data_IF_196532151412
#
_entry.id   IF_196532151412
#
_cell.length_a   1.000
_cell.length_b   1.000
_cell.length_c   1.000
_cell.angle_alpha   90.00
_cell.angle_beta   90.00
_cell.angle_gamma   90.00
#
_symmetry.space_group_name_H-M   'P 1'
#
loop_
_entity.id
_entity.type
_entity.pdbx_description
1 polymer ?
#
# COMPACT_ATOMS: atom_id res chain seq x y z
N UNK A 1 15.35 12.79 4.35
CA UNK A 1 15.30 14.11 3.50
C UNK A 1 14.11 15.16 4.59
N UNK A 2 13.47 16.11 4.55
CA UNK A 2 12.64 16.97 5.43
C UNK A 2 11.60 16.98 4.02
N UNK A 3 10.68 17.12 4.29
CA UNK A 3 9.24 17.49 3.16
C UNK A 3 8.26 18.54 3.48
N UNK A 4 8.14 19.85 3.67
CA UNK A 4 7.43 20.49 3.97
C UNK A 4 6.47 20.15 3.84
N UNK A 5 5.36 20.54 4.40
CA UNK A 5 3.71 20.64 4.34
C UNK A 5 2.93 21.44 2.99
N UNK A 6 3.88 22.25 2.96
CA UNK A 6 2.80 23.09 1.87
C UNK A 6 3.51 22.61 0.33
N UNK A 7 2.88 21.89 -0.23
CA UNK A 7 2.41 21.36 -1.48
C UNK A 7 4.05 21.55 -2.88
N UNK A 8 4.34 22.76 -2.80
CA UNK A 8 5.15 22.97 -3.52
C UNK A 8 6.39 23.49 -2.83
N UNK A 9 6.89 22.98 -1.96
CA UNK A 9 8.28 23.61 -1.45
C UNK A 9 8.86 22.24 -1.75
N UNK A 10 10.43 22.81 -1.60
CA UNK A 10 10.96 21.66 -1.87
C UNK A 10 11.51 20.82 -0.73
N UNK A 11 11.51 19.48 -0.98
CA UNK A 11 12.45 18.87 -0.10
C UNK A 11 13.90 19.02 0.21
N UNK A 12 14.23 19.15 1.74
CA UNK A 12 15.99 19.28 1.94
C UNK A 12 16.40 18.00 2.64
N UNK A 13 17.64 18.13 2.58
CA UNK A 13 18.19 17.29 3.36
C UNK A 13 18.50 17.25 4.73
N UNK A 14 17.76 17.07 5.72
CA UNK A 14 17.85 17.08 6.74
C UNK A 14 19.00 16.65 7.60
N UNK A 15 19.66 14.82 7.71
CA UNK A 15 20.43 14.30 8.07
C UNK A 15 20.91 13.27 6.78
N UNK A 16 22.16 12.59 6.80
CA UNK A 16 22.71 11.99 6.49
C UNK A 16 23.74 11.06 7.37
N UNK A 17 23.16 9.25 7.34
CA UNK A 17 23.68 8.40 8.25
C UNK A 17 24.34 7.77 7.37
N UNK A 18 26.05 6.91 7.52
CA UNK A 18 26.61 6.08 7.21
C UNK A 18 26.17 4.97 7.69
N UNK A 19 25.50 3.90 6.46
CA UNK A 19 25.37 2.62 7.00
C UNK A 19 25.88 1.49 6.36
N UNK A 20 26.51 0.31 6.61
CA UNK A 20 26.82 -1.18 6.70
C UNK A 20 25.62 -2.05 6.36
N UNK A 21 24.29 -1.15 6.17
CA UNK A 21 23.22 -2.08 6.53
C UNK A 21 23.06 -2.98 7.72
N UNK A 22 23.59 -3.13 8.51
CA UNK A 22 23.86 -3.77 9.96
C UNK A 22 22.89 -3.10 11.15
N UNK A 23 22.12 -1.50 10.97
CA UNK A 23 20.87 -1.15 11.72
C UNK A 23 19.93 -2.33 11.63
N UNK A 24 19.67 -1.74 13.34
CA UNK A 24 18.15 -2.67 13.61
C UNK A 24 17.04 -1.62 13.74
N UNK A 25 16.03 -1.73 14.16
CA UNK A 25 14.56 -1.12 14.79
C UNK A 25 14.95 -0.16 15.91
N UNK A 26 15.83 -0.32 16.87
CA UNK A 26 16.49 0.48 17.75
C UNK A 26 17.14 1.59 17.11
N UNK A 27 18.14 1.13 16.15
CA UNK A 27 18.76 2.82 15.34
C UNK A 27 17.76 3.20 14.48
N UNK A 28 16.76 3.02 14.01
CA UNK A 28 15.47 3.45 13.04
C UNK A 28 15.02 4.33 14.46
N UNK A 29 14.36 4.29 15.41
CA UNK A 29 14.05 4.84 16.78
C UNK A 29 14.67 6.11 17.15
N UNK A 30 16.17 5.60 17.52
CA UNK A 30 17.41 6.70 18.00
C UNK A 30 17.05 7.64 16.64
N UNK A 31 17.25 7.71 15.78
CA UNK A 31 17.49 8.36 14.67
C UNK A 31 16.25 9.65 14.29
N UNK A 32 15.25 8.66 14.79
CA UNK A 32 13.77 9.79 14.35
C UNK A 32 13.86 10.91 15.76
N UNK A 33 14.23 10.05 16.81
CA UNK A 33 14.15 10.88 18.03
C UNK A 33 15.29 11.64 18.12
N UNK A 34 16.30 11.34 17.18
CA UNK A 34 17.72 12.60 17.46
C UNK A 34 16.47 13.74 16.50
N UNK A 35 16.31 13.41 15.53
CA UNK A 35 15.68 14.12 14.36
C UNK A 35 14.98 15.49 15.11
N UNK A 36 13.93 14.57 15.88
CA UNK A 36 13.07 15.63 16.56
C UNK A 36 13.77 16.42 17.67
N UNK A 37 14.16 15.77 18.06
CA UNK A 37 15.13 16.58 19.31
C UNK A 37 15.71 18.04 18.57
N UNK A 38 16.63 17.90 17.31
CA UNK A 38 17.43 18.45 16.90
C UNK A 38 16.52 19.76 16.27
N UNK A 39 15.40 19.25 15.46
CA UNK A 39 14.46 20.26 15.09
C UNK A 39 13.77 21.02 15.56
N UNK A 40 13.30 20.33 17.14
CA UNK A 40 12.46 21.39 17.84
C UNK A 40 13.49 22.22 18.75
N UNK A 41 14.62 22.51 18.40
CA UNK A 41 15.48 23.72 19.23
C UNK A 41 15.51 24.65 17.88
N UNK A 42 14.90 24.42 16.60
CA UNK A 42 14.76 25.75 16.11
C UNK A 42 12.99 25.84 15.51
N UNK A 43 12.26 25.21 16.29
CA UNK A 43 10.78 25.60 16.41
C UNK A 43 10.11 24.94 15.25
N UNK A 44 10.83 23.65 14.38
CA UNK A 44 10.31 22.86 13.65
C UNK A 44 9.50 21.80 14.02
N UNK A 45 8.06 21.70 13.98
CA UNK A 45 6.99 20.64 14.46
C UNK A 45 7.39 19.65 13.28
N UNK A 46 7.20 18.63 13.77
CA UNK A 46 7.10 17.24 13.06
C UNK A 46 6.41 16.46 12.94
N UNK A 47 5.29 16.49 11.82
CA UNK A 47 3.98 15.82 11.70
C UNK A 47 4.31 14.28 11.28
N UNK A 48 5.03 14.11 11.11
CA UNK A 48 4.95 12.99 10.35
C UNK A 48 6.56 12.43 10.66
N UNK A 49 6.59 10.35 10.18
CA UNK A 49 7.68 10.04 9.52
C UNK A 49 6.98 8.76 8.27
N UNK A 50 7.69 9.15 7.32
CA UNK A 50 7.55 7.99 6.31
C UNK A 50 8.55 6.81 6.33
N UNK A 51 8.03 6.09 6.16
CA UNK A 51 9.81 4.78 5.22
C UNK A 51 9.13 3.73 4.57
N UNK A 52 10.14 3.04 4.73
CA UNK A 52 9.80 2.28 3.17
C UNK A 52 9.23 0.59 3.90
N UNK A 53 9.02 -0.19 3.33
CA UNK A 53 8.27 -1.59 3.65
C UNK A 53 9.19 -2.55 4.39
N UNK A 54 10.45 -1.74 4.34
CA UNK A 54 11.62 -2.50 5.00
C UNK A 54 11.07 -3.08 6.75
N UNK A 55 11.36 -4.14 7.23
CA UNK A 55 10.95 -5.05 8.18
C UNK A 55 11.89 -4.38 9.52
N UNK A 56 12.61 -3.63 9.79
CA UNK A 56 13.21 -2.53 10.69
C UNK A 56 12.54 -1.32 10.99
N UNK A 57 12.29 -0.61 9.77
CA UNK A 57 11.52 0.15 9.96
C UNK A 57 9.75 0.05 10.25
N UNK A 58 9.04 -1.10 9.50
CA UNK A 58 8.40 -1.65 10.05
C UNK A 58 7.84 -1.63 11.22
N UNK A 59 8.73 -2.25 12.00
CA UNK A 59 8.67 -2.50 13.71
C UNK A 59 8.89 -1.42 14.24
N UNK A 60 9.68 -0.46 13.60
CA UNK A 60 10.06 0.79 14.48
C UNK A 60 8.88 1.81 14.67
N UNK A 61 7.50 1.27 13.19
CA UNK A 61 6.65 2.26 12.98
C UNK A 61 5.70 1.78 13.82
N UNK A 62 5.37 0.66 13.95
CA UNK A 62 4.46 0.20 14.86
C UNK A 62 4.74 0.61 16.30
N UNK A 63 6.13 0.16 16.82
CA UNK A 63 6.22 0.50 17.91
C UNK A 63 5.95 2.42 18.33
N UNK A 64 6.04 3.17 17.45
CA UNK A 64 6.14 4.37 17.89
C UNK A 64 4.33 4.53 17.17
N UNK A 65 3.71 4.22 16.37
CA UNK A 65 2.31 4.54 16.58
C UNK A 65 1.68 3.83 17.25
N UNK A 66 2.09 3.32 18.55
CA UNK A 66 1.11 2.13 19.08
C UNK A 66 0.62 1.33 18.48
N UNK A 67 0.15 0.78 17.57
CA UNK A 67 -0.50 0.17 16.62
C UNK A 67 0.10 -1.54 17.75
N UNK A 68 -0.37 -2.12 17.94
CA UNK A 68 -0.64 -3.69 18.61
C UNK A 68 0.20 -3.72 19.72
N UNK A 69 0.17 -2.31 20.48
CA UNK A 69 0.73 -2.08 21.86
C UNK A 69 0.03 -3.33 22.74
N UNK A 70 1.12 -3.68 24.12
CA UNK A 70 0.16 -4.35 25.23
C UNK A 70 -1.09 -4.00 25.38
N UNK A 71 -0.95 -2.80 25.66
CA UNK A 71 -2.71 -2.03 25.28
C UNK A 71 -3.35 -2.93 24.77
N UNK A 72 -3.20 -2.22 23.58
CA UNK A 72 -4.24 -2.68 22.21
C UNK A 72 -4.49 -4.26 22.76
N UNK A 73 -3.75 -5.57 22.82
CA UNK A 73 -3.82 -6.26 23.15
C UNK A 73 -4.79 -7.11 24.31
N UNK A 74 -4.54 -6.40 25.29
CA UNK A 74 -5.04 -6.39 26.38
C UNK A 74 -6.73 -5.95 26.40
N UNK A 75 -6.83 -4.70 25.45
CA UNK A 75 -8.25 -4.52 25.47
C UNK A 75 -9.26 -5.42 24.62
N UNK A 76 -9.52 -6.73 24.81
CA UNK A 76 -10.30 -7.31 24.28
C UNK A 76 -11.51 -6.49 23.88
N UNK A 77 -12.26 -5.67 24.36
CA UNK A 77 -13.94 -5.18 24.33
C UNK A 77 -14.09 -4.44 22.97
N UNK A 78 -13.09 -4.83 22.37
CA UNK A 78 -13.08 -3.82 20.65
C UNK A 78 -13.90 -5.02 19.94
N UNK A 79 -15.41 -4.60 19.08
CA UNK A 79 -15.67 -4.92 18.26
C UNK A 79 -15.13 -5.75 17.31
N UNK A 80 -14.15 -4.96 17.09
CA UNK A 80 -13.06 -5.26 15.73
C UNK A 80 -11.84 -6.17 15.88
N UNK A 81 -11.33 -6.06 17.42
CA UNK A 81 -10.10 -6.82 17.86
C UNK A 81 -8.80 -5.85 17.85
N UNK A 82 -7.61 -6.36 18.61
CA UNK A 82 -6.28 -5.68 18.77
C UNK A 82 -6.04 -4.84 17.75
N UNK A 83 -6.10 -5.29 16.42
CA UNK A 83 -5.53 -4.72 14.83
C UNK A 83 -6.20 -3.25 14.60
N UNK A 84 -7.17 -3.12 15.38
CA UNK A 84 -7.95 -2.06 14.37
C UNK A 84 -7.93 -0.42 15.53
N UNK A 85 -6.57 -0.73 16.88
CA UNK A 85 -6.68 0.05 17.21
C UNK A 85 -5.40 0.44 17.83
N UNK A 86 -4.98 1.71 17.93
CA UNK A 86 -3.78 2.34 18.43
C UNK A 86 -3.97 3.97 18.95
N UNK A 87 -2.99 4.00 20.50
CA UNK A 87 -3.64 5.24 20.95
C UNK A 87 -3.24 6.32 20.07
N UNK A 88 -4.16 7.09 19.55
CA UNK A 88 -3.88 8.50 18.71
C UNK A 88 -4.16 9.89 19.71
N UNK A 89 -2.86 10.17 19.79
CA UNK A 89 -2.95 11.88 19.87
C UNK A 89 -2.64 13.06 18.81
N UNK A 90 -3.54 13.55 18.88
CA UNK A 90 -3.56 14.69 18.02
C UNK A 90 -2.06 15.37 17.79
N UNK A 91 -1.38 15.53 18.77
CA UNK A 91 0.31 15.91 18.75
C UNK A 91 1.38 14.61 18.62
N UNK A 92 0.52 13.78 18.63
CA UNK A 92 2.00 12.83 17.98
C UNK A 92 1.67 12.23 16.65
N UNK A 93 3.50 12.19 16.28
CA UNK A 93 3.71 12.05 14.87
C UNK A 93 3.04 10.59 14.34
N UNK A 94 2.70 11.19 12.84
CA UNK A 94 1.73 9.81 12.08
C UNK A 94 2.63 8.95 11.64
N UNK A 95 2.44 7.70 11.66
CA UNK A 95 3.98 6.96 10.50
C UNK A 95 3.22 6.40 9.62
N UNK A 96 3.66 6.97 8.35
CA UNK A 96 2.84 6.45 7.32
C UNK A 96 3.87 5.55 6.18
N UNK A 97 3.55 4.48 5.92
CA UNK A 97 4.18 3.45 4.95
C UNK A 97 4.34 4.10 3.80
N UNK A 98 5.18 4.83 2.43
CA UNK A 98 5.07 4.79 1.14
C UNK A 98 4.37 3.87 0.84
N UNK A 99 2.98 4.79 -0.02
CA UNK A 99 2.29 3.93 -1.02
C UNK A 99 2.41 3.19 -1.77
N UNK A 100 3.61 4.10 -2.87
CA UNK A 100 4.22 3.61 -3.70
C UNK A 100 4.37 2.44 -3.64
N UNK A 101 5.67 2.13 -2.18
CA UNK A 101 6.12 0.53 -2.08
C UNK A 101 5.29 -0.47 -2.04
N UNK A 102 3.93 0.49 -1.69
CA UNK A 102 2.19 -0.55 -1.50
C UNK A 102 1.84 -1.01 -2.78
N UNK A 103 2.10 -0.14 -3.55
CA UNK A 103 1.55 -0.61 -4.60
C UNK A 103 2.49 -2.03 -5.46
N UNK A 104 3.47 -1.17 -5.53
CA UNK A 104 4.64 -2.43 -6.50
C UNK A 104 5.02 -4.08 -5.37
N UNK A 105 4.40 -4.11 -4.14
CA UNK A 105 4.34 -5.13 -3.31
C UNK A 105 3.11 -5.30 -4.10
N UNK A 106 1.97 -4.82 -4.14
CA UNK A 106 0.81 -5.67 -4.22
C UNK A 106 1.34 -6.11 -5.76
N UNK A 107 1.67 -5.27 -6.59
CA UNK A 107 2.06 -6.36 -8.07
C UNK A 107 3.21 -7.02 -8.08
N UNK A 108 4.10 -7.54 -7.38
CA UNK A 108 4.64 -8.32 -7.47
C UNK A 108 4.83 -9.71 -6.41
N UNK A 109 3.51 -9.38 -5.48
CA UNK A 109 2.87 -10.30 -5.09
C UNK A 109 1.85 -11.18 -6.41
N UNK A 110 0.90 -10.34 -7.09
CA UNK A 110 0.03 -10.88 -7.95
C UNK A 110 1.01 -11.37 -9.04
N UNK A 111 2.40 -10.91 -9.54
CA UNK A 111 3.00 -11.41 -10.47
C UNK A 111 4.08 -12.48 -9.68
N UNK A 112 3.87 -12.91 -8.91
CA UNK A 112 4.77 -13.99 -7.97
C UNK A 112 4.66 -15.70 -8.20
N UNK A 113 4.39 -16.56 -9.51
CA UNK A 113 4.15 -17.80 -9.45
C UNK A 113 3.78 -18.62 -8.22
N UNK A 114 4.64 -18.95 -6.74
CA UNK A 114 4.76 -19.77 -6.15
C UNK A 114 3.51 -18.67 -5.09
N UNK A 115 2.81 -17.89 -5.62
CA UNK A 115 1.68 -16.73 -4.27
C UNK A 115 0.80 -17.10 -5.04
N UNK A 116 0.00 -18.28 -3.78
CA UNK A 116 -1.79 -18.52 -3.96
C UNK A 116 -2.50 -17.16 -2.98
N UNK A 117 -3.37 -16.05 -3.58
CA UNK A 117 -3.99 -15.33 -3.29
C UNK A 117 -5.28 -15.55 -2.69
N UNK A 118 -5.73 -16.47 -2.57
CA UNK A 118 -7.41 -16.98 -1.73
C UNK A 118 -8.60 -16.30 -1.26
N UNK A 119 -9.00 -15.94 -2.08
CA UNK A 119 -10.50 -15.14 -1.39
C UNK A 119 -11.88 -15.99 -1.56
N UNK A 120 -11.82 -16.63 -0.59
CA UNK A 120 -12.89 -17.77 -0.09
C UNK A 120 -13.19 -18.85 -1.05
N UNK A 121 -13.21 -19.08 -2.37
CA UNK A 121 -13.47 -20.06 -3.42
C UNK A 121 -12.70 -19.29 -4.87
N UNK A 122 -12.41 -18.18 -4.82
CA UNK A 122 -12.11 -18.05 -5.79
C UNK A 122 -10.67 -17.06 -5.86
N UNK A 123 -9.51 -17.06 -6.50
CA UNK A 123 -8.75 -17.00 -6.54
C UNK A 123 -8.02 -15.64 -7.52
N UNK A 124 -6.91 -14.72 -6.97
CA UNK A 124 -6.18 -13.62 -7.65
C UNK A 124 -5.38 -14.62 -8.67
N UNK A 125 -5.31 -14.32 -10.25
CA UNK A 125 -4.38 -14.63 -11.11
C UNK A 125 -4.00 -13.41 -11.79
N UNK A 126 -2.85 -13.23 -12.13
CA UNK A 126 -2.24 -12.53 -13.80
C UNK A 126 -2.98 -13.28 -14.64
N UNK A 127 -3.32 -14.28 -14.98
CA UNK A 127 -3.78 -15.14 -16.15
C UNK A 127 -5.39 -14.12 -16.57
N UNK A 128 -6.42 -13.40 -15.65
CA UNK A 128 -7.47 -13.01 -16.28
C UNK A 128 -6.89 -11.22 -16.46
N UNK A 129 -5.87 -10.79 -16.39
CA UNK A 129 -5.14 -9.95 -17.04
C UNK A 129 -4.19 -10.13 -18.25
N UNK A 130 -4.02 -11.34 -18.07
CA UNK A 130 -2.83 -11.93 -19.66
C UNK A 130 -4.27 -11.91 -20.98
N UNK A 131 -5.43 -13.09 -20.57
CA UNK A 131 -6.26 -12.64 -21.03
C UNK A 131 -7.35 -11.65 -21.70
N UNK A 132 -7.17 -10.52 -20.84
CA UNK A 132 -7.46 -9.29 -21.21
C UNK A 132 -6.64 -8.72 -22.40
N UNK A 133 -5.40 -9.22 -22.14
CA UNK A 133 -4.29 -8.28 -23.25
C UNK A 133 -4.27 -9.53 -24.67
N UNK A 134 -5.00 -10.74 -24.15
CA UNK A 134 -4.84 -11.68 -25.33
C UNK A 134 -6.22 -11.35 -26.40
N UNK A 135 -7.49 -11.12 -25.53
CA UNK A 135 -8.67 -10.37 -26.10
C UNK A 135 -8.36 -9.31 -27.25
N UNK A 136 -7.87 -8.17 -26.61
CA UNK A 136 -7.66 -7.17 -27.50
C UNK A 136 -6.63 -7.86 -28.90
N UNK A 137 -5.60 -8.31 -28.42
CA UNK A 137 -4.91 -8.80 -29.94
C UNK A 137 -5.24 -9.34 -30.83
N UNK A 138 -6.12 -10.22 -30.49
CA UNK A 138 -6.69 -11.41 -30.97
C UNK A 138 -7.54 -10.78 -32.05
N UNK A 139 -7.62 -9.63 -31.99
CA UNK A 139 -9.23 -9.10 -32.37
C UNK A 139 -10.53 -9.51 -32.09
N UNK A 140 -10.62 -10.37 -31.57
CA UNK A 140 -11.74 -11.63 -31.43
C UNK A 140 -13.32 -10.79 -30.89
N UNK A 141 -13.26 -9.91 -30.35
CA UNK A 141 -13.96 -8.96 -29.85
C UNK A 141 -13.91 -7.40 -30.13
N UNK A 142 -14.07 -6.60 -31.28
CA UNK A 142 -14.71 -5.53 -31.63
C UNK A 142 -14.88 -4.33 -30.33
N UNK A 143 -14.82 -5.01 -28.66
CA UNK A 143 -15.23 -4.09 -27.78
C UNK A 143 -13.85 -3.58 -26.90
N UNK A 144 -12.89 -4.78 -26.94
CA UNK A 144 -11.85 -4.25 -26.15
C UNK A 144 -10.22 -3.83 -26.95
N UNK A 145 -10.11 -2.49 -27.29
CA UNK A 145 -8.97 -2.25 -27.86
C UNK A 145 -7.50 -1.38 -27.03
N UNK A 146 -6.42 -1.52 -27.29
CA UNK A 146 -5.30 -1.32 -26.76
C UNK A 146 -5.82 0.11 -25.97
N UNK A 147 -6.10 0.74 -26.43
CA UNK A 147 -6.95 2.18 -26.35
C UNK A 147 -7.12 2.18 -24.84
N UNK A 148 -8.51 1.56 -24.78
CA UNK A 148 -9.30 0.96 -23.59
C UNK A 148 -8.58 0.67 -22.01
N UNK A 149 -7.39 0.24 -22.48
CA UNK A 149 -6.84 -0.60 -21.33
C UNK A 149 -5.06 0.09 -21.02
N UNK A 150 -4.84 0.48 -22.25
CA UNK A 150 -3.32 0.65 -22.46
C UNK A 150 -2.07 -0.30 -21.48
N UNK A 151 -2.62 -1.50 -21.51
CA UNK A 151 -1.38 -2.56 -20.36
C UNK A 151 -0.61 -2.89 -22.11
N UNK A 152 0.58 -3.26 -21.80
CA UNK A 152 1.36 -4.09 -22.45
C UNK A 152 2.04 -5.58 -21.86
N UNK A 153 2.34 -6.66 -22.52
CA UNK A 153 2.79 -7.63 -22.11
C UNK A 153 3.78 -7.41 -20.35
N UNK A 154 4.82 -6.34 -20.95
CA UNK A 154 5.95 -5.84 -19.90
C UNK A 154 5.17 -5.11 -18.76
N UNK A 155 3.44 -4.97 -18.76
CA UNK A 155 3.35 -4.71 -17.54
C UNK A 155 2.96 -5.63 -16.99
N UNK A 156 2.94 -6.88 -17.01
CA UNK A 156 3.11 -8.08 -16.19
C UNK A 156 4.47 -8.72 -15.93
N UNK A 157 5.60 -7.91 -16.18
CA UNK A 157 6.67 -8.47 -16.34
C UNK A 157 7.37 -8.15 -14.51
N UNK A 158 7.44 -9.01 -13.76
CA UNK A 158 8.13 -9.04 -12.67
C UNK A 158 9.69 -9.03 -12.32
N UNK A 159 10.65 -8.65 -13.45
CA UNK A 159 11.98 -8.17 -13.68
C UNK A 159 11.91 -7.22 -12.64
N UNK A 160 11.51 -5.80 -13.04
CA UNK A 160 10.99 -5.06 -12.13
C UNK A 160 10.65 -4.77 -10.88
N UNK A 161 11.15 -5.04 -10.30
CA UNK A 161 9.94 -5.02 -8.94
C UNK A 161 9.56 -3.47 -8.58
N UNK A 162 10.86 -2.48 -9.19
CA UNK A 162 10.07 -0.96 -8.73
C UNK A 162 8.85 -0.28 -9.60
N UNK A 163 8.62 -0.82 -10.90
CA UNK A 163 7.83 -0.33 -11.79
C UNK A 163 6.52 -0.43 -11.15
N UNK A 164 6.18 1.15 -10.68
CA UNK A 164 5.33 1.53 -10.01
C UNK A 164 4.19 1.86 -10.94
N UNK A 165 4.84 2.09 -12.62
CA UNK A 165 3.83 2.97 -13.51
C UNK A 165 3.18 1.55 -14.18
N UNK A 166 3.59 0.22 -14.02
CA UNK A 166 2.98 -1.28 -14.60
C UNK A 166 1.67 -1.42 -13.64
N UNK A 167 1.59 -1.34 -12.19
CA UNK A 167 0.85 -1.65 -11.86
C UNK A 167 -0.21 -0.20 -11.13
N UNK A 168 -0.11 1.18 -11.47
CA UNK A 168 -0.70 1.97 -11.37
C UNK A 168 -2.07 1.63 -12.68
N UNK A 169 -1.27 1.40 -14.00
CA UNK A 169 -1.92 0.86 -14.93
C UNK A 169 -2.54 -0.40 -14.75
N UNK A 170 -1.92 -1.16 -14.35
CA UNK A 170 -3.20 -2.77 -14.15
C UNK A 170 -4.50 -2.21 -13.16
N UNK A 171 -4.11 -1.52 -12.04
CA UNK A 171 -5.38 -1.05 -11.47
C UNK A 171 -5.99 -0.42 -11.80
N UNK A 172 -5.69 0.64 -12.64
CA UNK A 172 -6.99 1.47 -13.42
C UNK A 172 -8.19 1.21 -13.37
N UNK A 173 -8.88 2.34 -12.98
CA UNK A 173 -10.59 2.15 -13.17
C UNK A 173 -11.06 0.93 -14.48
N UNK A 174 -10.58 1.56 -15.43
CA UNK A 174 -10.78 1.01 -17.35
C UNK A 174 -10.88 -0.78 -16.95
N UNK A 175 -9.37 -0.87 -16.08
CA UNK A 175 -9.25 -2.34 -16.41
C UNK A 175 -9.78 -3.18 -15.31
N UNK A 176 -10.23 -2.32 -14.41
CA UNK A 176 -11.09 -3.08 -13.52
C UNK A 176 -12.55 -3.56 -14.33
N UNK A 177 -13.16 -2.12 -15.25
CA UNK A 177 -14.17 -2.21 -16.01
C UNK A 177 -14.31 -3.42 -16.52
N UNK A 178 -13.19 -3.69 -17.72
CA UNK A 178 -12.98 -4.75 -18.14
C UNK A 178 -13.12 -5.95 -18.08
N UNK A 179 -12.19 -6.19 -16.62
CA UNK A 179 -12.33 -7.75 -16.34
C UNK A 179 -13.44 -8.00 -15.56
N UNK A 180 -14.71 -7.22 -15.26
CA UNK A 180 -16.04 -7.50 -15.11
C UNK A 180 -16.71 -8.48 -16.28
N UNK A 181 -16.12 -8.74 -17.49
CA UNK A 181 -16.25 -9.38 -18.67
C UNK A 181 -16.11 -10.65 -18.88
N UNK A 182 -14.76 -10.86 -17.89
CA UNK A 182 -14.14 -12.03 -18.09
C UNK A 182 -15.07 -13.06 -16.78
N UNK A 183 -15.30 -14.30 -16.49
CA UNK A 183 -15.57 -14.85 -16.35
C UNK A 183 -14.79 -15.22 -14.78
N UNK A 184 -15.07 -15.42 -13.63
CA UNK A 184 -14.46 -16.36 -12.48
C UNK A 184 -13.29 -14.62 -12.22
N UNK A 185 -13.19 -13.60 -12.42
CA UNK A 185 -12.14 -13.23 -11.90
C UNK A 185 -12.47 -12.17 -11.17
N UNK A 186 -13.62 -12.17 -10.14
CA UNK A 186 -13.87 -11.13 -9.31
C UNK A 186 -12.82 -10.86 -8.19
N UNK A 187 -12.06 -12.09 -7.66
CA UNK A 187 -11.14 -12.50 -6.61
C UNK A 187 -10.08 -11.37 -7.27
N UNK A 188 -9.63 -11.07 -8.47
CA UNK A 188 -8.75 -10.20 -9.08
C UNK A 188 -9.35 -9.13 -9.16
N UNK A 189 -10.27 -8.40 -9.49
CA UNK A 189 -11.37 -7.64 -9.00
C UNK A 189 -11.18 -7.01 -8.12
N UNK A 190 -11.16 -7.54 -7.11
CA UNK A 190 -11.29 -7.30 -5.69
C UNK A 190 -9.54 -7.08 -5.56
N UNK A 191 -8.92 -7.53 -5.82
CA UNK A 191 -7.49 -7.31 -5.50
C UNK A 191 -7.03 -5.92 -5.92
N UNK A 192 -7.47 -5.68 -7.38
CA UNK A 192 -6.92 -4.48 -7.90
C UNK A 192 -7.56 -3.30 -7.43
N UNK A 193 -8.90 -3.68 -7.08
CA UNK A 193 -9.82 -1.90 -6.32
C UNK A 193 -9.38 -1.69 -4.86
N UNK A 194 -8.59 -2.89 -4.45
CA UNK A 194 -7.94 -2.46 -2.88
C UNK A 194 -6.50 -2.21 -3.40
N UNK A 195 -6.28 -2.00 -4.66
CA UNK A 195 -4.97 -1.59 -4.44
C UNK A 195 -4.93 -0.06 -5.11
N UNK A 196 -6.19 0.27 -6.45
CA UNK A 196 -6.49 1.14 -6.51
C UNK A 196 -7.00 2.16 -5.58
N UNK A 197 -7.69 1.95 -4.27
CA UNK A 197 -8.05 2.64 -3.56
C UNK A 197 -6.45 3.58 -2.38
N UNK A 198 -5.79 2.64 -2.33
CA UNK A 198 -4.46 2.68 -1.55
C UNK A 198 -3.91 3.78 -2.13
N UNK A 199 -3.55 3.53 -3.70
CA UNK A 199 -3.20 4.33 -4.54
C UNK A 199 -3.66 5.64 -4.57
N UNK A 200 -5.24 6.11 -4.79
CA UNK A 200 -5.68 7.07 -4.78
C UNK A 200 -5.92 7.94 -3.37
N UNK A 201 -5.97 7.19 -2.04
CA UNK A 201 -5.94 7.93 -0.70
C UNK A 201 -4.72 8.23 -0.85
N UNK A 202 -3.58 7.94 -1.27
CA UNK A 202 -2.69 8.97 -1.12
C UNK A 202 -2.05 10.03 -2.13
N UNK A 203 -1.85 9.64 -3.15
CA UNK A 203 -1.39 10.03 -4.71
C UNK A 203 -2.34 10.38 -5.78
N UNK A 204 -3.76 10.59 -5.50
CA UNK A 204 -4.33 11.11 -6.34
C UNK A 204 -4.61 12.64 -6.06
N UNK A 205 -4.15 13.67 -6.30
CA UNK A 205 -4.76 15.03 -5.37
C UNK A 205 -6.02 15.43 -6.12
N UNK A 206 -7.00 15.46 -6.42
CA UNK A 206 -7.36 15.39 -6.89
C UNK A 206 -9.36 14.63 -6.16
N UNK A 207 -8.61 13.66 -5.54
CA UNK A 207 -9.46 13.10 -4.51
C UNK A 207 -9.81 14.07 -2.99
N UNK A 208 -11.31 14.24 -2.66
CA UNK A 208 -11.41 14.62 -1.23
C UNK A 208 -10.69 13.76 -0.22
N UNK A 209 -10.55 14.80 1.36
CA UNK A 209 -10.77 14.41 2.55
C UNK A 209 -11.22 13.30 2.57
N UNK A 210 -12.36 13.30 2.47
CA UNK A 210 -13.80 12.47 2.85
C UNK A 210 -13.51 10.85 1.92
N UNK A 211 -12.81 11.11 0.51
CA UNK A 211 -13.56 9.84 -0.05
C UNK A 211 -11.59 9.44 0.42
N UNK A 212 -10.63 9.77 0.08
CA UNK A 212 -9.36 9.50 0.84
C UNK A 212 -9.24 8.44 2.42
N UNK A 213 -9.94 9.34 2.84
CA UNK A 213 -10.30 8.61 3.92
C UNK A 213 -11.13 6.88 3.78
N UNK A 214 -12.18 7.02 3.17
CA UNK A 214 -13.01 5.64 2.87
C UNK A 214 -12.18 4.63 2.40
N UNK A 215 -11.65 5.24 1.06
CA UNK A 215 -10.57 4.65 0.31
C UNK A 215 -9.47 3.59 1.67
N UNK A 216 -9.17 4.47 2.01
CA UNK A 216 -7.98 3.35 3.12
C UNK A 216 -8.72 2.87 4.17
N UNK A 217 -9.61 3.52 4.58
CA UNK A 217 -10.33 2.80 5.81
C UNK A 217 -10.92 1.25 4.71
N UNK A 218 -11.74 1.34 4.19
CA UNK A 218 -12.35 0.26 2.95
C UNK A 218 -10.47 -0.77 2.90
N UNK A 219 -9.42 -0.38 2.31
CA UNK A 219 -8.85 -0.90 1.72
C UNK A 219 -8.30 -2.01 3.38
N UNK A 220 -7.86 -1.03 4.40
CA UNK A 220 -7.79 -1.75 5.40
C UNK A 220 -8.39 -2.54 6.12
N UNK A 221 -9.86 -2.44 6.02
CA UNK A 221 -10.72 -3.37 7.37
C UNK A 221 -10.88 -4.70 6.37
N UNK A 222 -11.04 -4.76 4.46
CA UNK A 222 -11.16 -5.69 3.91
C UNK A 222 -9.37 -6.76 4.22
N UNK A 223 -8.06 -5.79 4.25
CA UNK A 223 -7.54 -6.16 4.26
C UNK A 223 -7.11 -7.66 5.55
N UNK A 224 -7.38 -6.59 6.66
CA UNK A 224 -7.48 -7.49 8.07
C UNK A 224 -8.55 -8.85 8.04
N UNK A 225 -10.22 -8.35 7.31
CA UNK A 225 -10.53 -9.25 7.65
C UNK A 225 -9.91 -10.59 6.27
N UNK A 226 -9.40 -10.30 5.18
CA UNK A 226 -8.86 -11.49 4.60
C UNK A 226 -7.97 -12.27 5.42
N UNK A 227 -6.71 -11.00 6.14
CA UNK A 227 -5.92 -11.68 7.18
C UNK A 227 -6.63 -12.93 7.85
N UNK A 228 -7.60 -12.13 8.97
CA UNK A 228 -8.18 -12.71 9.70
C UNK A 228 -8.73 -14.51 9.26
N UNK A 229 -9.55 -14.49 8.02
CA UNK A 229 -10.06 -15.74 7.68
C UNK A 229 -8.82 -16.32 6.63
N UNK A 230 -7.65 -15.95 6.36
CA UNK A 230 -6.58 -16.97 6.14
C UNK A 230 -6.30 -17.73 7.29
N UNK A 231 -6.11 -16.51 8.56
CA UNK A 231 -5.58 -17.56 9.86
C UNK A 231 -6.38 -18.05 10.30
N UNK A 232 -7.96 -18.22 10.77
CA UNK A 232 -8.72 -19.04 11.32
C UNK A 232 -9.06 -20.14 10.21
N UNK A 233 -8.72 -20.35 8.92
CA UNK A 233 -8.82 -21.74 8.34
C UNK A 233 -7.69 -22.68 8.44
N UNK A 234 -6.76 -22.52 9.58
CA UNK A 234 -6.22 -23.60 10.12
C UNK A 234 -6.50 -24.12 11.16
#
# INVERSE_FOLDING_TARGET
MGQPLHDKSPAFCLVIFGSENSFNNIDVLNRWRYVQKELNKSEITIFGFSSDADRRCLKAMRIQSGLLSSISLENKDSPYGPYFQCKYGIHSPVYIQDAVHIGTKMKTTLLKPNVVLLMERFFVSKDFIEKLIEIHLQNLIVTVTKDKHLLCNSDLDNADKMNFRAIDKISSNEVIKLLHGIPESDATIQYLQITRNIIDAFLNKSSSIADRIYKIWYSTFFLRIWRSWLTCKN
#
